data_IF_072611892572
#
_entry.id   IF_072611892572
#
_cell.length_a   1.000
_cell.length_b   1.000
_cell.length_c   1.000
_cell.angle_alpha   90.00
_cell.angle_beta   90.00
_cell.angle_gamma   90.00
#
_symmetry.space_group_name_H-M   'P 1'
#
loop_
_entity.id
_entity.type
_entity.pdbx_description
1 polymer ?
#
# COMPACT_ATOMS: atom_id res chain seq x y z
N UNK A 1 -3.20 -28.68 -13.81
CA UNK A 1 -3.57 -26.84 -14.66
C UNK A 1 -4.47 -26.57 -15.26
N UNK A 2 -5.29 -26.05 -14.20
CA UNK A 2 -6.65 -25.29 -13.85
C UNK A 2 -5.53 -23.75 -13.72
N UNK A 3 -5.62 -22.87 -15.09
CA UNK A 3 -4.98 -21.92 -14.71
C UNK A 3 -5.46 -20.68 -13.77
N UNK A 4 -5.84 -21.00 -12.79
CA UNK A 4 -5.85 -19.84 -11.84
C UNK A 4 -4.60 -19.56 -11.54
N UNK A 5 -3.95 -18.27 -11.76
CA UNK A 5 -2.91 -17.38 -11.59
C UNK A 5 -3.47 -16.50 -10.06
N UNK A 6 -3.39 -17.96 -9.23
CA UNK A 6 -3.44 -17.11 -7.46
C UNK A 6 -1.69 -16.53 -7.23
N UNK A 7 -2.22 -15.81 -8.04
CA UNK A 7 -0.71 -14.26 -7.90
C UNK A 7 0.78 -15.32 -7.85
N UNK A 8 0.99 -16.04 -8.81
CA UNK A 8 2.27 -16.50 -9.47
C UNK A 8 3.54 -16.67 -8.48
N UNK A 9 3.19 -17.37 -7.45
CA UNK A 9 3.96 -18.07 -6.20
C UNK A 9 5.61 -18.27 -6.58
N UNK A 10 6.02 -16.97 -6.29
CA UNK A 10 7.45 -16.96 -6.34
C UNK A 10 8.32 -17.81 -5.91
N UNK A 11 7.72 -18.93 -6.12
CA UNK A 11 8.37 -20.42 -4.75
C UNK A 11 8.48 -20.11 -3.31
N UNK A 12 8.82 -20.88 -2.66
CA UNK A 12 9.31 -21.37 -1.50
C UNK A 12 10.76 -21.08 -1.29
N UNK A 13 11.58 -20.36 -0.34
CA UNK A 13 11.28 -19.53 0.50
C UNK A 13 11.09 -18.13 -0.48
N UNK A 14 10.17 -17.79 -0.46
CA UNK A 14 10.39 -16.22 -0.75
C UNK A 14 10.03 -15.26 0.34
N UNK A 15 10.86 -14.97 1.31
CA UNK A 15 10.37 -13.77 2.56
C UNK A 15 10.39 -12.32 2.05
N UNK A 16 9.49 -11.89 0.77
CA UNK A 16 9.09 -11.14 0.03
C UNK A 16 9.78 -10.68 -1.48
N UNK A 17 10.04 -8.99 -1.51
CA UNK A 17 10.61 -8.90 -2.54
C UNK A 17 12.16 -9.18 -2.69
N UNK A 18 12.73 -9.79 -2.98
CA UNK A 18 14.08 -10.29 -2.89
C UNK A 18 14.81 -9.06 -4.32
N UNK A 19 15.98 -8.64 -4.09
CA UNK A 19 16.19 -7.59 -4.91
C UNK A 19 17.85 -7.45 -4.90
N UNK A 20 18.03 -8.72 -6.31
CA UNK A 20 19.84 -9.32 -6.08
C UNK A 20 20.88 -8.08 -6.15
N UNK A 21 20.43 -6.88 -7.18
CA UNK A 21 21.32 -5.86 -7.54
C UNK A 21 20.87 -4.72 -7.24
N UNK A 22 20.25 -3.91 -6.32
CA UNK A 22 19.55 -2.79 -6.42
C UNK A 22 21.03 -1.41 -6.70
N UNK A 23 20.86 -1.06 -8.07
CA UNK A 23 22.17 -0.09 -8.22
C UNK A 23 21.85 1.67 -8.54
N UNK A 24 20.04 1.64 -8.32
CA UNK A 24 19.41 2.78 -8.94
C UNK A 24 18.24 2.61 -8.42
N UNK A 25 17.34 3.34 -7.44
CA UNK A 25 15.80 3.32 -7.60
C UNK A 25 15.68 4.96 -8.56
N UNK A 26 14.51 5.24 -9.54
CA UNK A 26 13.75 5.96 -9.91
C UNK A 26 13.33 5.97 -11.26
N UNK A 27 13.84 4.97 -12.20
CA UNK A 27 13.33 4.79 -13.31
C UNK A 27 12.19 3.53 -12.94
N UNK A 28 10.71 4.18 -13.35
CA UNK A 28 10.11 3.63 -12.80
C UNK A 28 9.02 2.73 -14.65
N UNK A 29 9.37 3.00 -15.58
CA UNK A 29 9.27 3.00 -16.64
C UNK A 29 8.79 1.77 -17.07
N UNK A 30 8.15 1.12 -17.55
CA UNK A 30 7.40 0.20 -18.11
C UNK A 30 7.06 -1.11 -16.74
N UNK A 31 6.82 -2.65 -17.23
CA UNK A 31 7.46 -3.65 -16.00
C UNK A 31 8.53 -3.84 -16.00
N UNK A 32 9.03 -4.06 -16.89
CA UNK A 32 10.83 -4.68 -16.25
C UNK A 32 11.19 -3.88 -15.22
N UNK A 33 10.81 -2.70 -14.91
CA UNK A 33 10.95 -1.41 -13.96
C UNK A 33 10.59 -2.40 -11.68
N UNK A 34 10.37 -3.29 -12.19
CA UNK A 34 9.64 -4.11 -10.98
C UNK A 34 10.81 -4.84 -10.54
N UNK A 35 11.37 -5.14 -11.39
CA UNK A 35 12.87 -6.08 -10.69
C UNK A 35 14.41 -5.44 -10.91
N UNK A 36 14.21 -3.82 -11.28
CA UNK A 36 15.53 -3.27 -10.91
C UNK A 36 15.37 -1.87 -9.88
N UNK A 37 13.93 -2.03 -9.64
CA UNK A 37 14.30 -0.70 -8.37
C UNK A 37 13.69 -1.36 -6.76
N UNK A 38 14.25 -1.24 -5.70
CA UNK A 38 13.38 -1.57 -4.23
C UNK A 38 12.47 -0.84 -4.06
N UNK A 39 11.36 -1.94 -3.20
CA UNK A 39 10.27 -1.20 -2.30
C UNK A 39 10.83 -0.21 -1.61
N UNK A 40 9.84 0.37 -1.09
CA UNK A 40 8.57 0.74 -1.63
C UNK A 40 8.57 1.99 -2.73
N UNK A 41 7.89 1.91 -4.02
CA UNK A 41 7.42 3.15 -4.54
C UNK A 41 6.23 4.20 -3.77
N UNK A 42 5.20 3.47 -3.18
CA UNK A 42 4.17 4.51 -2.06
C UNK A 42 4.47 3.86 -0.92
N UNK A 43 3.92 5.13 -0.28
CA UNK A 43 4.03 5.38 1.50
C UNK A 43 3.29 6.18 2.28
N UNK A 44 2.34 6.18 3.28
CA UNK A 44 2.20 6.57 4.08
C UNK A 44 2.27 6.45 5.47
N UNK A 45 2.08 7.19 6.37
CA UNK A 45 2.38 7.71 8.09
C UNK A 45 2.19 6.25 8.67
N UNK A 46 3.31 5.53 9.03
CA UNK A 46 3.20 4.83 10.55
C UNK A 46 3.44 3.10 9.46
N UNK A 47 3.44 3.21 8.35
CA UNK A 47 3.73 1.96 7.33
C UNK A 47 5.11 1.68 7.29
N UNK A 48 5.68 0.16 7.57
CA UNK A 48 6.73 -0.09 7.81
C UNK A 48 7.45 -1.66 7.08
N UNK A 49 8.78 -1.60 7.05
CA UNK A 49 9.17 -2.76 6.50
C UNK A 49 10.57 -3.38 7.48
N UNK A 50 10.76 -4.57 7.20
CA UNK A 50 12.11 -4.72 7.38
C UNK A 50 12.95 -5.09 6.29
N UNK A 51 14.03 -4.97 6.96
CA UNK A 51 15.28 -5.33 6.06
C UNK A 51 16.26 -6.37 6.64
N UNK A 52 16.56 -7.75 6.06
CA UNK A 52 16.98 -8.81 6.27
C UNK A 52 18.68 -8.37 5.97
N UNK A 53 19.50 -7.95 6.60
CA UNK A 53 21.15 -8.38 5.99
C UNK A 53 21.60 -9.36 5.96
N UNK A 54 22.05 -9.54 4.84
CA UNK A 54 23.55 -10.77 4.81
C UNK A 54 24.67 -10.03 5.14
N UNK A 55 25.65 -10.83 5.77
CA UNK A 55 27.24 -10.12 5.83
C UNK A 55 26.80 -8.92 7.35
N UNK A 56 26.27 -8.43 7.43
CA UNK A 56 26.30 -6.96 8.15
C UNK A 56 25.23 -7.04 9.48
N UNK A 57 25.58 -7.00 10.90
CA UNK A 57 24.11 -6.81 11.64
C UNK A 57 23.47 -5.85 11.35
N UNK A 58 22.07 -5.93 12.20
CA UNK A 58 21.03 -4.96 12.24
C UNK A 58 21.93 -3.41 13.35
N UNK A 59 22.39 -3.99 13.90
CA UNK A 59 22.82 -3.29 15.07
C UNK A 59 23.94 -1.95 14.36
N UNK A 60 24.69 -2.72 13.52
CA UNK A 60 26.02 -1.87 12.87
C UNK A 60 25.22 -0.90 11.79
N UNK A 61 24.26 -1.55 10.99
CA UNK A 61 23.51 -0.58 10.18
C UNK A 61 22.92 0.32 10.65
N UNK A 62 21.97 0.05 12.17
CA UNK A 62 21.78 1.17 12.67
C UNK A 62 22.68 2.59 13.31
N UNK A 63 24.00 2.22 13.73
CA UNK A 63 25.19 2.88 14.48
C UNK A 63 25.92 3.62 13.00
N UNK A 64 25.13 3.23 11.81
CA UNK A 64 26.12 3.64 10.67
C UNK A 64 25.20 5.10 9.98
N UNK A 65 23.94 4.52 10.37
CA UNK A 65 22.57 5.69 9.65
C UNK A 65 22.01 6.57 11.03
N UNK A 66 22.27 5.79 12.29
CA UNK A 66 21.33 6.44 13.16
C UNK A 66 19.88 5.90 13.02
N UNK A 67 19.24 6.60 13.99
CA UNK A 67 17.65 6.52 14.04
C UNK A 67 17.38 6.95 13.25
N UNK A 68 17.14 8.14 12.53
CA UNK A 68 16.28 9.04 12.05
C UNK A 68 17.25 9.44 10.56
N UNK A 69 16.66 8.96 8.99
CA UNK A 69 16.94 8.91 8.13
C UNK A 69 16.21 10.20 7.04
N UNK A 70 17.07 11.49 7.05
CA UNK A 70 16.09 12.20 6.09
C UNK A 70 16.57 11.74 4.25
N UNK A 71 15.83 12.36 3.73
CA UNK A 71 15.60 12.06 2.23
C UNK A 71 16.82 12.94 1.10
N UNK A 72 17.26 12.62 0.28
CA UNK A 72 18.63 13.14 -0.38
C UNK A 72 18.09 14.55 -0.83
N UNK A 73 16.72 14.26 -1.22
CA UNK A 73 16.34 15.48 -1.84
C UNK A 73 15.87 16.72 -0.49
N UNK A 74 15.73 16.25 1.07
CA UNK A 74 14.94 17.04 1.52
C UNK A 74 13.26 17.00 1.32
N UNK A 75 12.61 17.20 2.46
CA UNK A 75 11.47 17.33 2.56
C UNK A 75 10.70 16.68 4.07
N UNK A 76 9.47 16.61 3.66
CA UNK A 76 8.49 16.23 5.00
C UNK A 76 8.26 14.50 5.24
N UNK A 77 9.25 13.76 4.83
CA UNK A 77 8.96 12.41 5.10
C UNK A 77 10.61 12.02 5.64
N UNK A 78 10.48 11.22 6.84
CA UNK A 78 11.88 10.79 7.49
C UNK A 78 11.52 9.33 7.48
N UNK A 79 12.44 8.23 7.76
CA UNK A 79 12.68 7.17 8.03
C UNK A 79 13.10 6.63 9.92
N UNK A 80 12.24 6.30 10.52
CA UNK A 80 13.01 5.61 11.91
C UNK A 80 13.13 4.89 11.78
N UNK A 81 14.19 4.52 11.66
CA UNK A 81 15.24 3.19 12.49
C UNK A 81 15.33 2.73 13.36
N UNK A 82 14.85 1.48 13.64
CA UNK A 82 14.96 0.56 15.11
C UNK A 82 15.77 -1.19 14.54
N UNK A 83 16.54 -1.79 15.32
CA UNK A 83 16.51 -2.95 15.73
C UNK A 83 15.66 -3.67 16.28
N UNK A 84 14.79 -4.97 15.65
CA UNK A 84 14.41 -5.16 15.93
C UNK A 84 13.70 -7.07 15.19
N UNK A 85 12.76 -7.63 15.62
CA UNK A 85 12.80 -9.00 14.70
C UNK A 85 11.59 -8.85 13.67
N UNK A 86 12.09 -9.58 12.65
CA UNK A 86 10.31 -9.51 11.55
C UNK A 86 9.58 -10.44 12.46
N UNK A 87 8.35 -9.96 11.96
CA UNK A 87 7.35 -11.15 12.37
C UNK A 87 7.24 -12.74 12.32
N UNK A 88 6.70 -13.61 12.29
CA UNK A 88 6.80 -15.11 12.26
C UNK A 88 5.53 -14.58 11.19
N UNK A 89 6.15 -15.18 9.89
CA UNK A 89 5.12 -15.70 8.91
C UNK A 89 4.50 -16.73 8.91
N UNK A 90 2.95 -16.45 8.41
CA UNK A 90 2.14 -17.53 8.51
C UNK A 90 1.58 -17.76 7.07
N UNK A 91 1.53 -19.01 6.28
CA UNK A 91 1.29 -18.98 5.17
C UNK A 91 -0.67 -19.62 5.24
N UNK A 92 -1.26 -19.28 4.61
CA UNK A 92 -2.49 -19.86 4.33
C UNK A 92 -2.25 -21.24 3.75
N UNK A 93 -2.71 -22.71 4.09
CA UNK A 93 -3.00 -23.71 3.70
C UNK A 93 -1.86 -25.00 3.32
N UNK A 94 -0.72 -24.25 2.69
CA UNK A 94 -0.25 -24.79 1.39
C UNK A 94 1.48 -24.07 1.87
N UNK A 95 1.72 -24.82 2.89
CA UNK A 95 3.42 -24.27 3.20
C UNK A 95 4.03 -25.09 4.80
N UNK A 96 4.96 -24.95 4.88
CA UNK A 96 5.73 -25.30 6.49
C UNK A 96 4.98 -24.15 7.56
N UNK A 97 4.64 -24.41 8.30
CA UNK A 97 3.81 -23.73 9.97
C UNK A 97 5.20 -23.76 10.51
N UNK A 98 6.04 -22.41 10.92
CA UNK A 98 5.51 -21.78 10.60
C UNK A 98 6.53 -21.50 8.82
N UNK A 99 6.10 -20.31 8.20
CA UNK A 99 6.59 -19.85 7.07
C UNK A 99 8.11 -19.41 7.13
N UNK A 100 8.26 -18.99 8.04
CA UNK A 100 9.94 -18.57 8.48
C UNK A 100 9.69 -18.08 9.81
N UNK A 101 10.71 -18.43 10.76
CA UNK A 101 10.96 -17.81 12.29
C UNK A 101 10.87 -16.58 11.91
N UNK A 102 10.92 -16.04 12.84
CA UNK A 102 11.24 -14.53 13.17
C UNK A 102 13.10 -14.28 13.07
N UNK A 103 13.30 -13.44 12.18
CA UNK A 103 14.46 -12.80 12.03
C UNK A 103 15.31 -11.78 12.31
N UNK A 104 16.29 -11.67 13.19
CA UNK A 104 16.72 -10.17 13.12
C UNK A 104 17.14 -9.18 12.04
N UNK A 105 16.65 -8.02 12.05
CA UNK A 105 16.28 -7.34 10.98
C UNK A 105 16.32 -5.66 11.66
N UNK A 106 16.38 -4.60 10.25
CA UNK A 106 15.96 -3.38 10.51
C UNK A 106 15.04 -3.30 10.31
N UNK A 107 14.34 -2.79 11.43
CA UNK A 107 12.53 -2.23 10.75
C UNK A 107 12.75 -0.45 10.84
N UNK A 108 12.39 -0.53 9.49
CA UNK A 108 12.24 0.76 8.84
C UNK A 108 10.72 1.42 8.67
N UNK A 109 10.11 2.41 9.46
CA UNK A 109 9.21 2.97 9.73
C UNK A 109 9.00 4.45 8.89
N UNK A 110 8.33 4.36 8.03
CA UNK A 110 7.87 5.92 7.52
C UNK A 110 7.04 7.04 8.21
N UNK A 111 7.56 7.94 8.08
CA UNK A 111 7.29 8.80 9.27
C UNK A 111 7.00 10.31 7.97
N UNK A 112 5.85 10.62 8.21
CA UNK A 112 5.38 11.81 7.55
C UNK A 112 4.21 12.59 7.07
N UNK A 113 3.86 13.46 6.19
CA UNK A 113 2.22 14.24 6.52
C UNK A 113 1.04 13.00 6.88
N UNK A 114 0.36 13.42 7.39
CA UNK A 114 -1.04 12.67 7.61
C UNK A 114 -2.00 13.59 8.06
N UNK A 115 -3.42 13.38 8.10
CA UNK A 115 -4.79 14.20 8.10
C UNK A 115 -4.52 15.27 8.88
N UNK A 116 -3.94 15.24 10.24
CA UNK A 116 -4.13 16.34 11.00
C UNK A 116 -2.70 17.35 11.09
N UNK A 117 -1.55 16.89 10.14
CA UNK A 117 -0.56 17.27 9.82
C UNK A 117 -0.57 19.29 9.78
N UNK A 118 0.07 19.98 10.34
CA UNK A 118 -0.06 21.19 9.60
C UNK A 118 0.85 21.77 7.75
N UNK A 119 1.57 20.74 7.74
CA UNK A 119 2.12 20.48 6.28
C UNK A 119 1.41 19.55 5.89
N UNK A 120 1.06 19.00 4.45
CA UNK A 120 0.70 17.73 3.82
C UNK A 120 1.81 17.93 2.62
N UNK A 121 2.65 18.86 2.50
CA UNK A 121 3.27 18.43 1.01
C UNK A 121 4.15 17.55 0.97
N UNK A 122 3.84 16.85 -0.28
CA UNK A 122 5.27 15.73 -0.52
C UNK A 122 5.62 15.88 -1.85
N UNK A 123 7.06 15.70 -1.79
CA UNK A 123 7.08 15.06 -3.53
C UNK A 123 8.48 13.78 -3.55
N UNK A 124 8.75 13.39 -5.01
CA UNK A 124 9.21 12.45 -5.00
C UNK A 124 10.69 12.53 -4.44
N UNK A 125 10.72 11.01 -3.30
CA UNK A 125 12.29 11.39 -2.59
C UNK A 125 12.55 10.00 -2.04
N UNK A 126 14.14 10.49 -2.20
CA UNK A 126 15.12 9.20 -2.22
C UNK A 126 16.10 8.94 -0.89
N UNK A 127 15.69 7.33 -0.50
CA UNK A 127 16.62 7.10 1.20
C UNK A 127 17.19 6.48 0.46
N UNK A 128 18.52 6.03 1.58
CA UNK A 128 20.12 5.76 1.24
C UNK A 128 20.12 5.04 2.75
N UNK A 129 20.72 3.87 2.51
CA UNK A 129 20.90 3.61 4.04
C UNK A 129 22.38 2.80 3.52
N UNK A 130 23.32 2.64 4.80
CA UNK A 130 25.02 2.45 4.02
C UNK A 130 25.19 1.52 5.39
N UNK A 131 26.51 0.64 4.78
CA UNK A 131 27.11 -0.36 5.96
C UNK A 131 27.64 0.35 6.79
N UNK A 132 28.38 1.82 6.31
CA UNK A 132 29.44 2.38 7.45
C UNK A 132 29.31 3.91 7.83
N UNK A 133 29.38 4.30 9.06
CA UNK A 133 29.25 5.36 9.25
C UNK A 133 29.92 6.89 8.17
N UNK A 134 31.00 6.18 7.58
CA UNK A 134 31.49 7.29 6.65
C UNK A 134 30.60 7.16 5.08
N UNK A 135 29.48 6.53 5.10
CA UNK A 135 28.48 6.40 3.59
C UNK A 135 29.56 6.19 2.51
N UNK A 136 30.39 4.96 3.11
CA UNK A 136 30.94 4.50 1.73
C UNK A 136 30.35 3.88 1.11
N UNK A 137 30.09 2.98 1.80
CA UNK A 137 29.33 1.50 1.34
C UNK A 137 27.39 1.94 1.19
N UNK A 138 26.97 1.85 0.01
CA UNK A 138 25.47 1.68 0.27
C UNK A 138 24.97 0.08 -0.23
N UNK A 139 24.27 0.15 1.15
CA UNK A 139 23.31 -1.17 1.14
C UNK A 139 21.81 -0.98 0.57
N UNK A 140 20.88 0.16 0.72
CA UNK A 140 19.92 0.31 0.31
C UNK A 140 19.15 1.46 -0.30
N UNK A 141 19.29 1.53 -1.29
CA UNK A 141 18.30 2.64 -1.87
C UNK A 141 17.20 2.64 -2.35
N UNK A 142 15.91 3.67 -1.64
CA UNK A 142 14.16 3.14 -2.47
C UNK A 142 14.00 4.66 -2.66
N UNK A 143 13.18 4.75 -3.72
CA UNK A 143 12.40 6.19 -3.52
C UNK A 143 11.11 6.02 -3.88
N UNK A 144 10.38 7.10 -2.68
CA UNK A 144 8.41 7.13 -2.58
C UNK A 144 8.41 8.13 -3.98
N UNK A 145 7.70 7.59 -4.84
CA UNK A 145 7.21 8.34 -5.96
C UNK A 145 5.61 8.83 -5.66
N UNK A 146 4.48 8.41 -4.39
CA UNK A 146 3.41 8.85 -4.30
C UNK A 146 3.37 8.59 -2.74
N UNK A 147 2.55 9.82 -1.72
CA UNK A 147 2.38 9.93 -0.70
C UNK A 147 0.57 9.74 -0.54
N UNK A 148 0.37 8.46 0.15
CA UNK A 148 -0.97 8.92 0.78
C UNK A 148 -0.96 9.45 2.39
N UNK A 149 -2.48 9.61 2.44
CA UNK A 149 -3.07 10.27 3.86
C UNK A 149 -4.28 9.26 3.48
N UNK A 150 -4.00 8.78 4.73
CA UNK A 150 -5.55 7.86 5.29
C UNK A 150 -6.02 8.97 6.56
N UNK A 151 -7.41 8.93 5.82
CA UNK A 151 -8.21 9.34 7.50
C UNK A 151 -9.24 8.57 8.51
N UNK A 152 -8.76 8.37 9.35
CA UNK A 152 -9.39 7.24 10.09
C UNK A 152 -10.41 8.21 11.18
N UNK A 153 -10.72 9.13 10.91
CA UNK A 153 -11.75 9.87 11.77
C UNK A 153 -13.41 10.26 11.12
N UNK A 154 -13.33 10.10 9.73
CA UNK A 154 -14.60 10.49 8.59
C UNK A 154 -14.95 9.33 8.02
N UNK A 155 -16.04 8.95 8.32
CA UNK A 155 -16.65 7.70 7.49
C UNK A 155 -17.35 8.46 6.64
N UNK A 156 -17.19 8.00 5.53
CA UNK A 156 -17.99 8.78 3.94
C UNK A 156 -18.66 7.56 3.60
N UNK A 157 -19.55 6.76 4.42
CA UNK A 157 -21.05 6.28 3.77
C UNK A 157 -21.92 6.18 5.18
N UNK A 158 -21.71 6.58 6.05
CA UNK A 158 -22.54 7.09 7.25
C UNK A 158 -22.92 8.18 7.67
N UNK A 159 -23.41 8.74 8.24
CA UNK A 159 -23.64 10.36 8.96
C UNK A 159 -23.79 9.50 10.55
N UNK A 160 -24.03 8.62 10.69
CA UNK A 160 -23.82 7.97 12.22
C UNK A 160 -23.89 6.29 12.66
N UNK A 161 -23.46 5.80 13.20
CA UNK A 161 -23.24 4.28 13.46
C UNK A 161 -24.39 3.64 13.00
N UNK A 162 -25.57 4.22 13.12
CA UNK A 162 -26.97 3.50 13.24
C UNK A 162 -28.03 4.13 11.75
N UNK A 163 -26.89 4.19 10.80
CA UNK A 163 -27.54 4.46 9.35
C UNK A 163 -27.88 3.35 9.20
N UNK A 164 -29.15 3.43 7.64
CA UNK A 164 -29.11 2.37 6.95
C UNK A 164 -28.25 1.90 5.78
N UNK A 165 -27.65 0.98 5.08
CA UNK A 165 -26.75 0.96 4.01
C UNK A 165 -26.87 1.62 3.09
N UNK A 166 -26.01 1.89 2.32
CA UNK A 166 -26.22 2.69 0.95
C UNK A 166 -27.26 1.84 0.27
N UNK A 167 -28.35 2.82 -0.04
CA UNK A 167 -29.58 2.67 -0.61
C UNK A 167 -29.50 2.17 -2.08
N UNK A 168 -28.70 3.29 -2.58
CA UNK A 168 -28.69 3.95 -4.18
C UNK A 168 -27.24 4.42 -4.82
N UNK A 169 -27.51 4.17 -5.96
CA UNK A 169 -25.87 4.57 -6.99
C UNK A 169 -26.02 5.81 -6.35
N UNK A 170 -27.17 6.74 -6.53
CA UNK A 170 -26.71 8.33 -6.24
C UNK A 170 -26.33 8.51 -5.13
N UNK A 171 -26.82 8.09 -3.82
CA UNK A 171 -26.58 8.18 -2.74
C UNK A 171 -25.07 7.53 -3.12
N UNK A 172 -24.63 6.63 -3.18
CA UNK A 172 -22.69 6.39 -3.19
C UNK A 172 -21.93 7.41 -4.00
N UNK A 173 -22.38 7.90 -4.96
CA UNK A 173 -22.18 8.44 -5.96
C UNK A 173 -21.59 10.32 -4.99
N UNK A 174 -22.86 10.78 -4.43
CA UNK A 174 -22.68 11.35 -3.23
C UNK A 174 -21.69 11.04 -2.41
N UNK A 175 -21.88 10.45 -1.97
CA UNK A 175 -20.20 10.02 -0.85
C UNK A 175 -18.91 10.16 -1.27
N UNK A 176 -19.02 9.45 -2.74
CA UNK A 176 -17.74 9.31 -3.26
C UNK A 176 -17.01 10.80 -3.39
N UNK A 177 -17.90 11.40 -3.97
CA UNK A 177 -18.25 12.88 -3.92
C UNK A 177 -17.80 13.94 -2.77
N UNK A 178 -18.03 13.24 -1.86
CA UNK A 178 -18.01 13.88 -0.37
C UNK A 178 -16.11 13.39 -0.23
N UNK A 179 -15.78 12.25 -0.60
CA UNK A 179 -14.73 11.94 0.05
C UNK A 179 -13.46 12.66 -1.08
N UNK A 180 -14.02 12.76 -2.57
CA UNK A 180 -13.31 13.48 -3.68
C UNK A 180 -12.88 14.87 -2.82
N UNK A 181 -13.96 15.72 -2.31
CA UNK A 181 -13.89 17.03 -2.10
C UNK A 181 -12.69 17.46 -0.56
N UNK A 182 -13.02 15.92 -0.08
CA UNK A 182 -12.17 15.94 1.50
C UNK A 182 -10.37 15.65 0.97
N UNK A 183 -10.65 14.95 -0.05
CA UNK A 183 -9.40 14.83 -0.41
C UNK A 183 -8.59 15.71 -1.72
N UNK A 184 -9.30 16.99 -1.94
CA UNK A 184 -9.09 18.16 -2.56
C UNK A 184 -8.44 19.22 -1.56
N UNK A 185 -9.12 18.90 -0.28
CA UNK A 185 -8.91 20.18 0.99
C UNK A 185 -7.47 19.80 1.44
N UNK A 186 -6.96 18.63 1.18
CA UNK A 186 -5.84 18.78 1.77
C UNK A 186 -4.77 19.90 1.38
N UNK A 187 -5.11 20.03 0.02
CA UNK A 187 -4.06 20.94 -0.70
C UNK A 187 -3.24 20.16 -0.94
N UNK A 188 -2.07 20.89 -1.35
CA UNK A 188 -0.35 20.30 -2.15
C UNK A 188 -0.71 19.39 -3.49
N UNK A 189 -2.33 19.41 -4.03
CA UNK A 189 -2.56 18.25 -5.24
C UNK A 189 -3.17 17.13 -4.51
N UNK A 190 -3.28 16.52 -3.66
CA UNK A 190 -4.20 15.61 -3.09
C UNK A 190 -5.28 15.77 -3.62
N UNK A 191 -5.74 13.87 -4.01
CA UNK A 191 -6.88 13.61 -4.91
C UNK A 191 -7.66 12.52 -4.24
N UNK A 192 -8.24 12.50 -4.73
CA UNK A 192 -9.69 10.51 -4.53
C UNK A 192 -8.49 9.85 -4.85
N UNK A 193 -7.77 8.44 -4.87
CA UNK A 193 -7.05 7.55 -5.54
C UNK A 193 -8.23 7.08 -6.76
N UNK A 194 -7.70 6.55 -7.48
CA UNK A 194 -7.83 6.27 -8.87
C UNK A 194 -7.53 4.46 -8.48
N UNK A 195 -8.62 3.37 -9.27
CA UNK A 195 -8.34 1.90 -8.87
C UNK A 195 -6.71 1.77 -8.89
N UNK A 196 -5.82 2.01 -9.99
CA UNK A 196 -4.73 1.85 -9.87
C UNK A 196 -3.48 2.46 -8.90
N UNK A 197 -3.97 3.33 -8.11
CA UNK A 197 -3.45 3.58 -7.09
C UNK A 197 -3.36 3.01 -5.61
N UNK A 198 -4.73 2.03 -5.67
CA UNK A 198 -4.97 1.22 -4.61
C UNK A 198 -4.02 -0.18 -5.08
N UNK A 199 -4.69 -1.01 -6.42
CA UNK A 199 -4.20 -1.81 -6.63
C UNK A 199 -3.68 -2.30 -8.26
N UNK A 200 -3.31 -3.47 -8.57
CA UNK A 200 -3.03 -4.10 -10.12
C UNK A 200 -4.13 -4.53 -10.69
N UNK A 201 -5.34 -4.77 -10.16
CA UNK A 201 -5.93 -5.95 -10.47
C UNK A 201 -6.94 -5.44 -11.59
N UNK A 202 -7.69 -6.10 -12.11
CA UNK A 202 -8.50 -6.06 -13.54
C UNK A 202 -10.22 -7.00 -12.84
N UNK A 203 -10.76 -5.99 -11.93
CA UNK A 203 -12.10 -7.14 -11.91
C UNK A 203 -12.86 -7.10 -12.76
N UNK A 204 -13.81 -7.82 -12.38
CA UNK A 204 -14.45 -7.88 -13.45
C UNK A 204 -16.60 -7.06 -13.60
N UNK A 205 -15.46 -5.95 -13.07
CA UNK A 205 -16.43 -4.47 -13.28
C UNK A 205 -16.43 -3.83 -14.63
N UNK A 206 -15.38 -4.53 -15.19
CA UNK A 206 -15.46 -3.36 -16.38
C UNK A 206 -13.56 -2.70 -17.02
N UNK A 207 -12.81 -2.72 -15.12
CA UNK A 207 -12.26 -2.36 -15.43
C UNK A 207 -10.70 -2.97 -15.65
N UNK A 208 -10.09 -2.29 -16.40
CA UNK A 208 -8.77 -2.67 -17.23
C UNK A 208 -7.38 -1.94 -17.03
N UNK A 209 -7.48 -0.96 -16.07
CA UNK A 209 -5.95 -0.24 -15.86
C UNK A 209 -4.95 -1.32 -15.28
N UNK A 210 -5.13 -2.67 -14.23
CA UNK A 210 -4.02 -2.71 -13.70
C UNK A 210 -3.75 -3.72 -15.07
N UNK A 211 -3.06 -4.82 -14.00
CA UNK A 211 -1.69 -5.50 -14.78
C UNK A 211 -1.84 -6.82 -15.65
N UNK A 212 -1.50 -6.39 -17.11
CA UNK A 212 -2.31 -6.81 -18.43
C UNK A 212 -2.41 -8.25 -18.54
N UNK A 213 -2.16 -9.38 -17.89
CA UNK A 213 -2.62 -10.95 -17.78
C UNK A 213 -3.18 -11.44 -17.20
N UNK A 214 -3.54 -11.12 -16.06
CA UNK A 214 -4.76 -11.55 -15.31
C UNK A 214 -6.00 -11.16 -14.61
N UNK A 215 -7.09 -11.78 -15.33
CA UNK A 215 -8.42 -11.45 -14.19
C UNK A 215 -8.42 -12.01 -12.89
N UNK A 216 -7.86 -11.27 -12.19
CA UNK A 216 -7.48 -11.45 -11.18
C UNK A 216 -8.30 -11.29 -9.89
N UNK A 217 -9.03 -11.65 -8.34
CA UNK A 217 -9.37 -10.76 -7.54
C UNK A 217 -8.67 -9.81 -6.50
N UNK A 218 -7.74 -10.26 -6.52
CA UNK A 218 -6.53 -10.05 -5.43
C UNK A 218 -4.98 -9.49 -5.88
N UNK A 219 -4.84 -8.49 -5.36
CA UNK A 219 -3.41 -7.74 -6.37
C UNK A 219 -2.28 -8.69 -5.94
N UNK A 220 -1.39 -8.79 -7.06
CA UNK A 220 -0.40 -9.27 -7.47
C UNK A 220 0.88 -8.52 -6.09
N UNK A 221 1.55 -9.01 -5.32
CA UNK A 221 2.25 -8.47 -4.69
C UNK A 221 3.67 -8.21 -5.30
N UNK A 222 3.92 -7.16 -5.83
CA UNK A 222 4.93 -6.27 -6.18
C UNK A 222 4.71 -4.57 -6.74
N UNK A 223 5.94 -4.53 -7.10
CA UNK A 223 6.71 -2.89 -6.51
C UNK A 223 5.47 -2.29 -7.97
N UNK A 224 5.14 -1.05 -8.60
CA UNK A 224 4.21 -0.44 -9.02
C UNK A 224 5.00 0.33 -9.98
N UNK A 225 4.33 0.47 -11.50
CA UNK A 225 5.48 0.81 -12.39
C UNK A 225 4.59 1.69 -13.25
N UNK A 226 5.25 2.40 -14.45
CA UNK A 226 4.47 3.71 -15.01
C UNK A 226 4.37 2.75 -16.63
N UNK A 227 3.20 2.87 -17.11
CA UNK A 227 3.29 2.65 -18.57
C UNK A 227 2.26 3.83 -18.91
N UNK A 228 2.86 4.51 -20.17
CA UNK A 228 2.88 5.33 -21.22
C UNK A 228 1.92 6.87 -20.37
N UNK A 229 2.61 6.89 -19.08
CA UNK A 229 2.25 7.95 -17.94
C UNK A 229 1.23 7.50 -16.82
N UNK A 230 0.74 6.53 -17.10
CA UNK A 230 -0.43 5.89 -16.23
C UNK A 230 0.68 5.11 -15.15
N UNK A 231 0.28 5.13 -13.92
CA UNK A 231 0.74 4.15 -12.71
C UNK A 231 -0.47 2.65 -12.90
N UNK A 232 0.09 1.56 -13.07
CA UNK A 232 -0.09 0.31 -12.64
C UNK A 232 0.58 -0.26 -11.24
N UNK A 233 -0.55 -0.29 -10.83
CA UNK A 233 -0.41 -0.60 -9.30
C UNK A 233 0.16 0.69 -8.72
N UNK A 234 -0.38 0.65 -6.63
CA UNK A 234 0.04 1.52 -5.87
C UNK A 234 0.21 0.55 -4.05
N UNK A 235 -0.42 1.19 -3.61
CA UNK A 235 -0.25 1.01 -2.47
C UNK A 235 -0.88 -0.28 -2.11
N UNK A 236 -1.59 -1.28 -1.91
CA UNK A 236 -2.02 -2.33 -1.56
C UNK A 236 -1.18 -3.84 -1.85
N UNK A 237 -1.20 -3.29 -3.85
CA UNK A 237 0.18 -4.03 -4.43
C UNK A 237 1.19 -4.24 -3.54
N UNK A 238 2.09 -3.00 -2.99
CA UNK A 238 3.14 -2.68 -2.06
C UNK A 238 3.29 -3.64 -1.24
N UNK A 239 2.43 -2.83 0.07
CA UNK A 239 2.40 -2.88 1.00
C UNK A 239 1.06 -4.11 1.71
N UNK A 240 0.44 -4.32 0.92
CA UNK A 240 -0.67 -5.39 0.94
C UNK A 240 -1.98 -4.83 2.07
N UNK A 241 -2.30 -5.50 2.66
CA UNK A 241 -3.38 -5.30 3.58
C UNK A 241 -2.89 -4.23 4.56
N UNK A 242 -3.45 -2.98 4.89
CA UNK A 242 -2.65 -2.07 5.79
C UNK A 242 -3.73 -1.32 7.21
N UNK A 243 -4.93 -2.68 7.03
CA UNK A 243 -5.73 -1.86 8.34
C UNK A 243 -4.77 -2.23 9.45
N UNK A 244 -5.14 -1.32 10.39
CA UNK A 244 -4.82 -1.52 12.63
C UNK A 244 -5.11 -2.67 12.65
N UNK A 245 -4.30 -2.93 13.26
CA UNK A 245 -4.03 -4.44 13.84
C UNK A 245 -5.89 -4.69 15.14
N UNK A 246 -6.29 -3.31 15.75
CA UNK A 246 -7.17 -3.65 16.94
C UNK A 246 -8.60 -3.10 16.30
N UNK A 247 -8.84 -3.45 14.95
CA UNK A 247 -10.20 -3.72 14.79
C UNK A 247 -10.56 -4.88 14.78
N UNK A 248 -9.96 -5.88 15.72
CA UNK A 248 -10.86 -7.31 15.67
C UNK A 248 -10.22 -8.26 16.44
N UNK A 249 -8.93 -8.56 17.21
CA UNK A 249 -8.59 -8.98 18.66
C UNK A 249 -7.44 -9.03 18.37
N UNK A 250 -6.57 -8.69 18.86
CA UNK A 250 -4.76 -8.66 19.62
C UNK A 250 -4.32 -9.84 19.59
N UNK A 251 -4.18 -10.29 18.54
CA UNK A 251 -3.68 -11.87 18.78
C UNK A 251 -4.07 -12.53 17.38
N UNK A 252 -4.91 -12.30 16.54
CA UNK A 252 -5.02 -12.72 15.01
C UNK A 252 -6.07 -12.18 14.21
N UNK A 253 -5.77 -11.03 13.66
CA UNK A 253 -6.61 -10.86 12.71
C UNK A 253 -6.31 -11.70 11.62
N UNK A 254 -7.10 -12.93 11.11
CA UNK A 254 -7.40 -13.88 10.31
C UNK A 254 -7.45 -13.21 8.87
N UNK A 255 -8.04 -12.06 8.48
CA UNK A 255 -7.62 -11.91 7.07
C UNK A 255 -6.28 -11.20 6.37
N UNK A 256 -5.33 -10.70 7.84
CA UNK A 256 -4.52 -9.52 7.43
C UNK A 256 -2.83 -9.14 8.35
N UNK A 257 -2.23 -9.06 8.08
CA UNK A 257 -1.18 -8.23 8.81
C UNK A 257 -1.23 -7.04 8.68
N UNK A 258 -1.05 -6.66 10.01
CA UNK A 258 -1.54 -5.32 10.52
C UNK A 258 -0.20 -4.26 10.21
N UNK A 259 -0.19 -3.08 10.34
CA UNK A 259 0.55 -1.91 10.79
C UNK A 259 0.12 -0.98 12.06
N UNK A 260 0.40 -1.33 13.12
CA UNK A 260 0.06 -0.79 14.17
C UNK A 260 0.71 0.68 13.95
N UNK A 261 0.14 1.71 14.82
CA UNK A 261 -0.13 3.24 14.19
C UNK A 261 0.35 3.73 13.13
N UNK A 262 -0.64 3.10 12.07
CA UNK A 262 -0.92 3.62 10.43
C UNK A 262 -2.55 4.51 10.87
N UNK A 263 -2.46 5.46 9.93
CA UNK A 263 -4.09 5.89 10.06
C UNK A 263 -4.74 4.99 8.81
N UNK A 264 -4.68 3.97 8.66
CA UNK A 264 -5.98 2.83 7.83
C UNK A 264 -5.90 2.04 9.21
N UNK A 265 -7.86 2.36 9.53
CA UNK A 265 -8.55 1.73 9.97
C UNK A 265 -9.67 1.03 9.53
N UNK A 266 -9.34 1.03 8.65
CA UNK A 266 -10.46 0.10 7.27
C UNK A 266 -10.21 -0.72 6.44
N UNK A 267 -10.97 -1.43 6.64
CA UNK A 267 -11.00 -2.15 4.85
C UNK A 267 -11.26 -2.16 3.65
N UNK A 268 -11.60 -0.48 3.89
CA UNK A 268 -13.05 -0.19 2.90
C UNK A 268 -12.43 1.38 2.82
N UNK A 269 -11.99 2.17 1.37
CA UNK A 269 -12.01 2.82 1.11
C UNK A 269 -12.50 3.00 0.19
N UNK A 270 -12.61 4.47 -0.78
CA UNK A 270 -13.32 5.22 -1.91
C UNK A 270 -12.66 5.02 -3.00
N UNK A 271 -12.68 5.10 -3.78
CA UNK A 271 -12.23 5.10 -5.31
C UNK A 271 -12.51 6.08 -5.80
N UNK A 272 -11.60 7.05 -6.74
CA UNK A 272 -12.05 8.10 -7.67
C UNK A 272 -12.70 7.32 -8.99
N UNK A 273 -12.47 6.24 -9.74
CA UNK A 273 -13.52 5.54 -10.80
C UNK A 273 -14.71 5.13 -10.16
N UNK A 274 -15.85 5.19 -11.57
CA UNK A 274 -16.66 3.93 -11.29
C UNK A 274 -16.64 2.91 -12.69
N UNK A 275 -17.34 1.76 -12.31
CA UNK A 275 -17.33 0.84 -13.45
C UNK A 275 -17.78 1.59 -14.61
N UNK A 276 -17.68 1.10 -15.53
CA UNK A 276 -17.87 0.94 -17.13
C UNK A 276 -17.89 -0.34 -17.66
N UNK A 277 -19.34 -0.58 -18.57
CA UNK A 277 -19.22 -1.98 -19.12
C UNK A 277 -18.95 -3.21 -18.10
N UNK A 278 -19.16 -3.13 -17.43
CA UNK A 278 -19.38 -4.53 -16.34
C UNK A 278 -20.30 -5.52 -17.35
N UNK A 279 -19.84 -6.58 -16.92
CA UNK A 279 -20.75 -7.61 -17.49
C UNK A 279 -21.89 -7.95 -16.78
N UNK A 280 -21.96 -7.59 -15.31
CA UNK A 280 -22.89 -7.42 -14.67
C UNK A 280 -23.59 -5.95 -14.90
N UNK A 281 -24.58 -5.67 -15.49
CA UNK A 281 -25.34 -4.27 -16.25
C UNK A 281 -25.61 -3.96 -14.74
N UNK A 282 -26.19 -4.61 -13.91
CA UNK A 282 -26.92 -3.94 -12.61
C UNK A 282 -25.23 -2.89 -12.14
N UNK A 283 -24.06 -3.20 -12.25
CA UNK A 283 -22.87 -2.81 -11.91
C UNK A 283 -22.48 -1.61 -12.32
N UNK A 284 -23.16 -1.23 -13.70
CA UNK A 284 -22.37 0.02 -14.40
C UNK A 284 -23.01 1.67 -13.58
N UNK A 285 -21.83 2.42 -13.69
CA UNK A 285 -22.29 3.51 -13.15
C UNK A 285 -22.14 3.96 -11.56
N UNK A 286 -21.86 1.98 -10.84
CA UNK A 286 -21.54 2.29 -9.25
C UNK A 286 -19.64 2.69 -9.12
N UNK A 287 -19.75 3.42 -7.79
CA UNK A 287 -17.95 3.79 -7.65
C UNK A 287 -17.46 2.27 -7.46
N UNK A 288 -16.31 2.22 -7.72
CA UNK A 288 -15.70 1.20 -7.59
C UNK A 288 -15.06 1.89 -5.87
N UNK A 289 -14.67 0.51 -4.94
CA UNK A 289 -14.18 0.67 -3.59
C UNK A 289 -13.11 -0.34 -3.40
N UNK A 290 -12.20 0.11 -2.75
CA UNK A 290 -10.68 -0.51 -2.18
C UNK A 290 -11.55 -1.40 -1.18
N UNK A 291 -11.13 -2.72 -0.70
CA UNK A 291 -11.12 -3.67 -0.01
C UNK A 291 -9.80 -4.16 0.15
N UNK A 292 -9.74 -4.55 1.32
CA UNK A 292 -8.55 -5.59 1.92
C UNK A 292 -7.98 -6.28 1.01
N UNK A 293 -6.41 -6.39 1.17
CA UNK A 293 -5.49 -7.06 0.24
C UNK A 293 -5.68 -6.68 -1.03
N UNK A 294 -5.71 -5.60 -1.42
CA UNK A 294 -6.02 -5.18 -2.94
C UNK A 294 -6.91 -5.73 -3.69
N UNK A 295 -7.96 -5.71 -2.89
CA UNK A 295 -9.35 -6.35 -3.77
C UNK A 295 -9.92 -5.30 -4.14
N UNK A 296 -10.97 -5.13 -5.45
CA UNK A 296 -11.52 -4.38 -5.79
C UNK A 296 -12.91 -4.61 -5.84
N UNK A 297 -13.59 -3.39 -5.45
CA UNK A 297 -14.97 -4.26 -5.41
C UNK A 297 -16.27 -3.05 -5.59
N UNK A 298 -17.14 -3.55 -5.96
CA UNK A 298 -18.44 -2.10 -5.91
C UNK A 298 -19.02 -2.48 -4.50
N UNK A 299 -19.91 -1.18 -4.04
CA UNK A 299 -20.94 -0.73 -3.23
C UNK A 299 -21.92 -1.95 -2.96
N UNK A 300 -21.66 -3.32 -3.82
CA UNK A 300 -22.86 -4.28 -3.16
C UNK A 300 -22.08 -5.45 -2.19
N UNK A 301 -20.93 -5.14 -1.72
CA UNK A 301 -20.14 -5.65 -1.00
C UNK A 301 -19.74 -4.44 0.19
N UNK A 302 -20.18 -4.38 1.10
CA UNK A 302 -20.19 -3.40 2.12
C UNK A 302 -20.09 -4.61 3.60
N UNK A 303 -18.15 -4.67 4.15
CA UNK A 303 -18.21 -6.07 5.01
C UNK A 303 -18.62 -5.40 6.26
N UNK A 304 -19.77 -4.19 6.66
CA UNK A 304 -20.11 -3.96 7.76
C UNK A 304 -19.23 -2.59 8.18
N UNK A 305 -17.86 -2.64 7.72
CA UNK A 305 -17.12 -1.28 7.98
C UNK A 305 -17.66 -0.29 7.25
N UNK A 306 -17.19 1.19 8.22
CA UNK A 306 -17.61 1.97 7.37
C UNK A 306 -16.67 2.45 6.30
N UNK A 307 -16.51 2.74 5.07
CA UNK A 307 -16.12 3.42 3.88
C UNK A 307 -14.94 4.65 4.27
N UNK A 308 -13.93 4.62 3.98
CA UNK A 308 -13.38 5.96 4.45
C UNK A 308 -12.41 6.23 3.11
N UNK A 309 -11.81 7.71 3.57
CA UNK A 309 -10.98 8.15 2.38
C UNK A 309 -9.27 8.10 2.78
N UNK A 310 -8.35 7.40 1.86
CA UNK A 310 -7.11 7.86 1.42
C UNK A 310 -6.90 8.46 0.59
N UNK A 311 -6.16 9.70 0.66
CA UNK A 311 -6.18 10.43 -0.62
C UNK A 311 -4.66 9.92 -0.90
N UNK A 312 -4.47 10.60 -2.04
CA UNK A 312 -2.94 10.23 -2.89
C UNK A 312 -2.15 11.72 -3.20
N UNK A 313 -0.82 11.81 -3.29
CA UNK A 313 -0.44 12.67 -4.54
C UNK A 313 -0.44 12.55 -5.78
N UNK A 314 -0.53 13.13 -6.78
CA UNK A 314 -0.81 13.52 -8.30
C UNK A 314 0.32 12.28 -8.72
#
# INVERSE_FOLDING_TARGET
>A
DDGSDYGDYRGYPSKGIKVLRATNSGNYQGETSITKNNFPTTGSHGLYFYLLLGGITPEAVLAANGRTIKSVEGGNVSLSLSVSKTTEWEHGGHGPYPYGLAEPAIKITLIGPRFNSTDKSFRPMTFRLYADSNKSTLIYEFKLMRWFIANPEIIFNNENENSRPISSNDEALNYQAKARDYCKSLGSGYRLPDVNDFSNTNPDYGWIGGYVNSYGSYARRQLSYQKNGKWIGGIANEWGCMAEDDLYDPGHNMLCQTYTGTDWQSYQYWTNNVTSQSEQFKNNGKPFIYVNGGYIDTIDMILGDGIFAACVTP
#
